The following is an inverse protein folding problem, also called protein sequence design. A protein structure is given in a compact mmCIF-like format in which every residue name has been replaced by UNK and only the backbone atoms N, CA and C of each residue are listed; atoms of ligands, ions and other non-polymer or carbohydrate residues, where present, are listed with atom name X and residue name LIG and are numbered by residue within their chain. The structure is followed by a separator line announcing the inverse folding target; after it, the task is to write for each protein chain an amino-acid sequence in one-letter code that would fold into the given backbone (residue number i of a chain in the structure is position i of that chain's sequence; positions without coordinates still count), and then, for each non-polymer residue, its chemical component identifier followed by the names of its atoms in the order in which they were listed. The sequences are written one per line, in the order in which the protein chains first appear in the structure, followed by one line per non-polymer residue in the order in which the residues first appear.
data_IF_591976872014
#
_entry.id   IF_591976872014
#
_cell.length_a   1.000
_cell.length_b   1.000
_cell.length_c   1.000
_cell.angle_alpha   90.00
_cell.angle_beta   90.00
_cell.angle_gamma   90.00
#
_symmetry.space_group_name_H-M   'P 1'
#
loop_
_entity.id
_entity.type
_entity.pdbx_description
1 polymer ?
#
# COMPACT_ATOMS: atom_id res chain seq x y z
N UNK A 1 -22.25 13.11 1.41
CA UNK A 1 -21.20 13.85 0.20
C UNK A 1 -22.08 12.87 -1.35
N UNK A 2 -22.02 13.85 -1.94
CA UNK A 2 -22.60 13.92 -3.16
C UNK A 2 -22.32 12.68 -4.16
N UNK A 3 -23.63 11.62 -4.83
CA UNK A 3 -23.61 10.53 -5.95
C UNK A 3 -22.70 11.04 -6.56
N UNK A 4 -22.52 12.63 -7.29
CA UNK A 4 -21.70 13.09 -8.01
C UNK A 4 -20.19 12.67 -8.01
N UNK A 5 -19.89 13.38 -6.63
CA UNK A 5 -18.62 12.98 -6.52
C UNK A 5 -17.98 11.61 -6.33
N UNK A 6 -19.09 10.49 -6.51
CA UNK A 6 -18.42 9.50 -6.22
C UNK A 6 -18.15 8.86 -7.73
N UNK A 7 -19.21 9.15 -8.82
CA UNK A 7 -19.22 8.47 -9.67
C UNK A 7 -17.85 9.71 -10.68
N UNK A 8 -17.49 10.72 -10.34
CA UNK A 8 -16.29 11.10 -10.60
C UNK A 8 -15.37 10.43 -10.66
N UNK A 9 -14.93 9.79 -9.04
CA UNK A 9 -14.20 9.42 -8.62
C UNK A 9 -13.49 7.90 -8.78
N UNK A 10 -15.00 7.30 -9.43
CA UNK A 10 -14.69 5.86 -10.11
C UNK A 10 -14.36 6.02 -11.76
N UNK A 11 -15.06 7.21 -12.26
CA UNK A 11 -14.08 7.31 -13.74
C UNK A 11 -12.71 7.70 -13.81
N UNK A 12 -12.39 8.66 -13.17
CA UNK A 12 -11.08 9.03 -12.73
C UNK A 12 -9.98 8.10 -12.47
N UNK A 13 -10.48 7.18 -11.32
CA UNK A 13 -9.41 5.82 -11.37
C UNK A 13 -9.22 4.80 -12.26
N UNK A 14 -10.83 5.08 -13.51
CA UNK A 14 -10.38 3.72 -14.23
C UNK A 14 -9.63 4.40 -15.94
N UNK A 15 -9.38 5.96 -15.49
CA UNK A 15 -8.83 6.76 -16.61
C UNK A 15 -7.37 6.61 -16.18
N UNK A 16 -6.92 6.58 -14.62
CA UNK A 16 -5.29 6.40 -14.76
C UNK A 16 -5.13 7.91 -14.23
N UNK A 17 -6.06 8.37 -13.89
CA UNK A 17 -6.05 10.24 -13.56
C UNK A 17 -5.40 10.38 -12.25
N UNK A 18 -3.91 9.86 -11.29
CA UNK A 18 -4.37 9.33 -10.02
C UNK A 18 -3.48 11.07 -9.62
N UNK A 19 -3.24 11.48 -10.37
CA UNK A 19 -2.45 13.16 -9.67
C UNK A 19 -3.62 14.18 -9.75
N UNK A 20 -4.77 14.36 -10.35
CA UNK A 20 -5.98 15.09 -9.95
C UNK A 20 -6.37 14.55 -8.97
N UNK A 21 -6.73 12.98 -8.72
CA UNK A 21 -7.19 12.47 -7.99
C UNK A 21 -6.59 12.89 -5.96
N UNK A 22 -5.48 12.56 -6.09
CA UNK A 22 -4.36 13.23 -5.00
C UNK A 22 -4.82 14.31 -4.74
N UNK A 23 -4.59 15.65 -5.56
CA UNK A 23 -5.22 17.00 -5.60
C UNK A 23 -6.47 17.23 -4.77
N UNK A 24 -7.76 16.22 -4.99
CA UNK A 24 -8.96 16.56 -5.19
C UNK A 24 -8.83 16.34 -3.50
N UNK A 25 -8.08 15.20 -3.25
CA UNK A 25 -7.83 14.46 -1.94
C UNK A 25 -7.66 15.24 -1.10
N UNK A 26 -6.37 16.28 -1.41
CA UNK A 26 -5.77 17.33 -0.52
C UNK A 26 -6.69 18.78 -0.50
N UNK A 27 -8.04 18.95 -1.19
CA UNK A 27 -8.37 20.14 -1.36
C UNK A 27 -9.42 20.59 -0.20
N UNK A 28 -9.15 21.80 0.56
CA UNK A 28 -9.48 22.15 1.79
C UNK A 28 -11.14 22.05 2.03
N UNK A 29 -11.30 21.92 2.89
CA UNK A 29 -12.83 21.39 3.59
C UNK A 29 -13.44 20.10 2.40
N UNK A 30 -12.53 19.05 2.02
CA UNK A 30 -12.79 17.92 1.15
C UNK A 30 -11.84 16.74 1.68
N UNK A 31 -10.69 17.13 2.19
CA UNK A 31 -10.08 16.36 2.98
C UNK A 31 -10.12 15.18 2.78
N UNK A 32 -9.56 14.18 1.86
CA UNK A 32 -10.09 12.64 2.16
C UNK A 32 -8.27 11.80 1.97
N UNK A 33 -7.56 11.81 3.23
CA UNK A 33 -6.31 11.03 3.33
C UNK A 33 -6.06 9.86 2.89
N UNK A 34 -7.52 8.91 3.03
CA UNK A 34 -7.60 7.69 2.09
C UNK A 34 -7.63 8.01 0.50
N UNK A 35 -8.19 8.98 -0.32
CA UNK A 35 -7.74 8.84 -1.59
C UNK A 35 -6.70 9.81 -1.77
N UNK A 36 -6.00 10.31 -0.85
CA UNK A 36 -4.49 10.76 -0.90
C UNK A 36 -3.52 9.56 -1.25
N UNK A 37 -3.71 8.79 -0.24
CA UNK A 37 -3.29 7.58 0.11
C UNK A 37 -3.12 6.35 -1.11
N UNK A 38 -4.49 5.89 -1.65
CA UNK A 38 -4.46 5.52 -2.65
C UNK A 38 -3.92 5.88 -3.96
N UNK A 39 -3.57 7.30 -4.10
CA UNK A 39 -3.15 7.97 -4.90
C UNK A 39 -1.96 8.06 -4.99
N UNK A 40 -1.12 8.55 -3.85
CA UNK A 40 0.08 8.98 -4.34
C UNK A 40 1.45 7.67 -4.13
N UNK A 41 0.94 6.64 -3.83
CA UNK A 41 1.73 5.28 -4.36
C UNK A 41 1.65 4.86 -5.74
N UNK A 42 0.98 5.32 -6.63
CA UNK A 42 0.52 5.33 -8.31
C UNK A 42 1.10 6.39 -8.71
N UNK A 43 1.80 7.48 -8.15
CA UNK A 43 1.77 8.76 -8.51
C UNK A 43 3.70 8.53 -7.92
N UNK A 44 3.70 8.10 -7.20
CA UNK A 44 5.11 7.65 -6.20
C UNK A 44 5.26 8.70 -5.54
N UNK A 45 4.59 9.22 -5.06
CA UNK A 45 4.36 10.78 -4.07
C UNK A 45 4.76 10.12 -2.72
N UNK A 46 5.77 9.81 -2.38
CA UNK A 46 5.43 8.91 -1.00
C UNK A 46 6.35 9.89 0.26
N UNK A 47 6.14 10.91 0.18
CA UNK A 47 6.01 11.89 0.89
C UNK A 47 4.30 12.21 1.45
N UNK A 48 3.78 12.51 0.15
CA UNK A 48 2.49 12.44 0.53
C UNK A 48 1.50 11.49 1.20
N UNK A 49 2.06 10.84 0.32
CA UNK A 49 1.68 8.85 1.00
C UNK A 49 1.91 8.77 2.37
N UNK A 50 3.30 8.75 3.06
CA UNK A 50 3.31 8.98 4.29
C UNK A 50 2.44 9.93 5.09
N UNK A 51 2.60 10.94 5.06
CA UNK A 51 1.64 11.99 5.94
C UNK A 51 0.26 11.20 5.65
N UNK A 52 -0.25 10.99 4.46
CA UNK A 52 -1.97 10.50 4.70
C UNK A 52 -1.92 9.11 5.30
N UNK A 53 -0.83 8.46 5.41
CA UNK A 53 -0.65 7.17 6.27
C UNK A 53 -0.92 7.66 7.63
N UNK A 54 -0.51 8.24 8.21
CA UNK A 54 -0.57 8.41 9.25
C UNK A 54 -1.68 9.10 9.89
N UNK A 55 -2.61 9.25 8.93
CA UNK A 55 -3.63 10.52 8.97
C UNK A 55 -4.80 9.33 9.11
N UNK A 56 -4.85 8.38 8.18
CA UNK A 56 -5.45 7.15 7.99
C UNK A 56 -5.71 6.33 9.37
N UNK A 57 -4.20 5.97 9.91
CA UNK A 57 -4.19 5.08 10.77
C UNK A 57 -4.42 5.42 12.19
N UNK A 58 -5.20 6.68 12.45
CA UNK A 58 -6.41 7.25 13.72
C UNK A 58 -7.07 6.46 13.02
N UNK A 59 -8.07 6.05 12.24
CA UNK A 59 -9.30 5.64 12.30
C UNK A 59 -9.73 5.21 11.13
N UNK A 60 -9.64 3.54 10.69
CA UNK A 60 -9.80 3.02 9.64
C UNK A 60 -10.71 1.72 9.58
N UNK A 61 -11.81 1.13 8.87
CA UNK A 61 -12.37 0.04 8.89
C UNK A 61 -11.44 -0.75 8.50
N UNK A 62 -11.79 -2.16 9.69
CA UNK A 62 -10.44 -3.43 9.33
C UNK A 62 -10.99 -4.18 8.32
N UNK A 63 -12.16 -3.87 7.46
CA UNK A 63 -11.79 -4.31 6.27
C UNK A 63 -10.28 -3.83 5.51
N UNK A 64 -10.12 -2.41 5.49
CA UNK A 64 -8.94 -2.22 4.59
C UNK A 64 -7.66 -2.12 5.28
N UNK A 65 -7.27 -2.94 6.61
CA UNK A 65 -6.02 -3.19 7.26
C UNK A 65 -4.92 -3.82 6.62
N UNK A 66 -5.56 -4.82 5.67
CA UNK A 66 -4.47 -5.15 4.44
C UNK A 66 -3.91 -4.25 3.89
N UNK A 67 -4.56 -3.13 3.16
CA UNK A 67 -3.83 -1.99 2.02
C UNK A 67 -3.29 -0.69 3.10
N UNK A 68 -3.50 -1.02 4.73
CA UNK A 68 -2.33 -0.50 5.28
C UNK A 68 -0.79 -0.73 5.33
N UNK A 69 -1.35 -2.02 5.56
CA UNK A 69 0.53 -3.01 5.93
C UNK A 69 1.11 -2.85 4.10
N UNK A 70 0.50 -3.27 3.53
CA UNK A 70 0.94 -3.36 1.64
C UNK A 70 1.62 -1.72 2.00
N UNK A 71 0.58 -0.28 2.30
CA UNK A 71 1.72 1.06 2.21
C UNK A 71 2.65 1.15 3.10
N UNK A 72 2.59 0.40 4.49
CA UNK A 72 3.57 1.06 5.32
C UNK A 72 5.14 0.22 4.51
N UNK A 73 4.41 -0.97 3.73
CA UNK A 73 5.70 -1.68 3.12
C UNK A 73 6.01 -0.98 1.82
N UNK A 74 5.66 -0.61 0.90
CA UNK A 74 5.32 0.26 -0.08
C UNK A 74 6.69 1.45 0.56
N UNK A 75 6.49 1.90 1.77
CA UNK A 75 7.23 3.17 2.20
C UNK A 75 8.08 2.67 2.39
N UNK A 76 8.52 1.48 3.37
CA UNK A 76 9.41 1.17 4.32
C UNK A 76 10.64 0.30 2.36
N UNK A 77 10.35 0.21 1.82
CA UNK A 77 11.21 -0.19 0.12
C UNK A 77 11.64 1.17 -0.37
N UNK A 78 10.98 2.15 -0.74
CA UNK A 78 10.81 3.43 -1.54
C UNK A 78 11.16 4.35 -1.00
N UNK A 79 10.38 4.78 0.37
CA UNK A 79 11.00 6.01 0.40
C UNK A 79 12.11 6.23 1.21
N UNK A 80 13.26 7.29 0.09
CA UNK A 80 14.59 7.26 0.55
C UNK A 80 15.46 7.42 2.25
N UNK A 81 14.06 8.02 2.77
CA UNK A 81 14.40 8.62 4.23
C UNK A 81 13.75 7.45 4.99
N UNK A 82 13.42 6.91 5.12
CA UNK A 82 12.19 5.62 6.10
C UNK A 82 12.44 4.27 5.24
N UNK A 83 13.60 3.75 4.43
CA UNK A 83 13.98 2.53 4.18
C UNK A 83 14.00 1.78 5.37
N UNK A 84 13.13 0.30 5.51
CA UNK A 84 12.95 -0.53 6.65
C UNK A 84 12.87 -1.71 6.19
N UNK A 85 13.62 -2.60 5.38
CA UNK A 85 12.84 -3.68 4.96
C UNK A 85 13.22 -4.57 5.35
N UNK A 86 13.77 -4.54 6.49
CA UNK A 86 13.57 -5.96 7.70
C UNK A 86 12.14 -6.00 8.17
N UNK A 87 11.54 -4.79 8.60
CA UNK A 87 10.22 -4.95 8.62
C UNK A 87 8.90 -5.44 7.56
N UNK A 88 9.43 -5.22 6.51
CA UNK A 88 8.41 -5.96 4.96
C UNK A 88 8.38 -7.13 5.36
N UNK A 89 8.95 -8.63 5.29
CA UNK A 89 8.70 -9.92 5.59
C UNK A 89 7.10 -9.92 6.45
N UNK A 90 7.53 -8.92 7.91
CA UNK A 90 6.58 -8.96 8.85
C UNK A 90 5.12 -7.94 8.43
N UNK A 91 5.11 -7.31 7.99
CA UNK A 91 4.66 -6.49 6.87
C UNK A 91 3.52 -7.38 5.83
N UNK A 92 4.24 -8.32 5.41
CA UNK A 92 3.88 -9.56 4.45
C UNK A 92 2.67 -10.17 4.89
N UNK A 93 3.50 -10.71 5.97
CA UNK A 93 2.39 -11.93 6.94
C UNK A 93 1.12 -10.79 7.48
N UNK A 94 1.18 -9.89 8.07
CA UNK A 94 -0.04 -9.31 8.64
C UNK A 94 -0.95 -8.80 7.62
N UNK A 95 -0.52 -8.19 6.11
CA UNK A 95 -1.27 -8.13 4.98
C UNK A 95 -2.07 -9.41 4.72
N UNK A 96 -1.20 -10.13 4.51
CA UNK A 96 -1.91 -12.13 4.15
C UNK A 96 -2.93 -12.19 5.19
N UNK A 97 -2.76 -12.09 6.56
CA UNK A 97 -3.32 -12.55 7.52
C UNK A 97 -4.98 -12.11 7.19
N UNK A 98 -4.65 -10.39 7.20
CA UNK A 98 -5.66 -9.96 7.14
C UNK A 98 -6.87 -10.12 5.46
N UNK A 99 -5.91 -10.14 4.82
CA UNK A 99 -6.91 -10.68 3.40
C UNK A 99 -7.30 -11.82 3.33
N UNK A 100 -6.50 -12.50 4.08
CA UNK A 100 -7.50 -13.89 3.89
C UNK A 100 -8.70 -14.27 4.80
N UNK A 101 -8.91 -13.09 6.29
CA UNK A 101 -9.46 -13.08 6.81
C UNK A 101 -10.74 -12.50 6.25
N UNK A 102 -10.67 -11.14 5.16
CA UNK A 102 -11.48 -11.01 4.82
C UNK A 102 -11.99 -11.64 3.60
N UNK A 103 -11.39 -12.56 2.95
CA UNK A 103 -12.12 -13.51 1.73
C UNK A 103 -13.06 -14.54 2.30
N UNK A 104 -12.61 -15.01 3.69
CA UNK A 104 -13.06 -16.08 4.64
C UNK A 104 -14.82 -15.16 5.15
N UNK A 105 -14.86 -14.35 4.68
CA UNK A 105 -16.45 -13.42 5.46
C UNK A 105 -17.00 -13.26 3.91
N UNK A 106 -16.55 -13.40 3.16
CA UNK A 106 -17.03 -13.59 1.66
C UNK A 106 -17.86 -14.96 1.37
N UNK A 107 -18.79 -14.45 0.54
CA UNK A 107 -19.54 -16.25 0.34
C UNK A 107 -19.07 -17.26 0.02
N UNK A 108 -19.07 -18.03 -0.09
CA UNK A 108 -18.23 -19.27 -1.15
C UNK A 108 -18.27 -19.60 -2.30
N UNK A 109 -19.19 -19.13 -2.88
CA UNK A 109 -19.07 -18.52 -4.49
C UNK A 109 -18.27 -17.42 -5.04
N UNK A 110 -17.54 -17.50 -5.86
CA UNK A 110 -16.56 -16.94 -6.39
C UNK A 110 -17.11 -15.73 -7.06
N UNK A 111 -16.80 -14.51 -6.98
CA UNK A 111 -17.98 -13.17 -7.51
C UNK A 111 -16.84 -11.98 -7.42
N UNK A 112 -17.55 -11.04 -7.85
CA UNK A 112 -16.65 -9.81 -8.13
C UNK A 112 -16.05 -9.08 -7.09
N UNK A 113 -17.13 -9.67 -5.87
CA UNK A 113 -16.48 -9.14 -4.44
C UNK A 113 -15.07 -9.77 -3.93
N UNK A 114 -14.63 -10.94 -4.92
CA UNK A 114 -13.21 -11.27 -4.41
C UNK A 114 -12.05 -11.19 -5.11
N UNK A 115 -12.46 -10.25 -6.11
CA UNK A 115 -11.48 -9.27 -7.30
C UNK A 115 -10.56 -8.14 -6.57
N UNK A 116 -10.67 -7.71 -5.90
CA UNK A 116 -9.57 -6.88 -4.87
C UNK A 116 -9.03 -7.86 -3.93
N UNK A 117 -9.42 -7.97 -3.55
CA UNK A 117 -8.83 -9.61 -2.68
C UNK A 117 -7.68 -10.11 -3.13
N UNK A 118 -7.92 -10.99 -4.70
CA UNK A 118 -7.05 -11.42 -5.15
C UNK A 118 -6.06 -10.07 -5.91
N UNK A 119 -6.68 -9.41 -6.04
CA UNK A 119 -5.38 -8.43 -6.42
C UNK A 119 -4.86 -7.83 -5.23
N UNK A 120 -5.43 -8.03 -4.14
CA UNK A 120 -4.10 -7.72 -2.88
C UNK A 120 -3.45 -8.67 -2.52
N UNK A 121 -3.36 -9.94 -2.84
CA UNK A 121 -2.45 -11.36 -2.84
C UNK A 121 -1.66 -11.04 -3.54
N UNK A 122 -2.13 -10.62 -4.96
CA UNK A 122 -0.80 -10.64 -5.91
C UNK A 122 0.28 -9.61 -5.48
N UNK A 123 -0.74 -8.18 -4.90
CA UNK A 123 0.65 -7.03 -4.80
C UNK A 123 1.59 -7.23 -3.05
N UNK A 124 0.58 -8.40 -2.46
CA UNK A 124 1.94 -8.30 -1.16
C UNK A 124 2.69 -9.54 -1.74
N UNK A 125 2.58 -10.36 -2.69
CA UNK A 125 3.95 -11.13 -3.56
C UNK A 125 4.80 -10.14 -4.01
N UNK A 126 4.40 -9.07 -5.03
CA UNK A 126 5.09 -7.94 -5.67
C UNK A 126 5.39 -7.31 -3.88
N UNK A 127 4.93 -7.41 -3.23
CA UNK A 127 5.88 -6.59 -2.35
C UNK A 127 6.96 -7.14 -1.75
N UNK A 128 6.90 -8.46 -1.58
CA UNK A 128 7.83 -9.50 -0.97
C UNK A 128 8.94 -9.70 -1.68
N UNK A 129 9.08 -10.00 -3.37
CA UNK A 129 9.57 -9.66 -4.52
C UNK A 129 10.64 -8.65 -4.28
N UNK A 130 9.84 -7.44 -4.35
CA UNK A 130 10.76 -6.28 -4.35
C UNK A 130 11.59 -5.80 -2.89
N UNK A 131 11.42 -6.41 -2.20
CA UNK A 131 12.12 -6.43 -0.87
C UNK A 131 13.19 -7.39 -1.30
N UNK A 132 12.88 -8.64 -1.48
CA UNK A 132 14.10 -9.57 -1.60
C UNK A 132 15.26 -9.12 -2.31
N UNK A 133 14.57 -8.52 -4.09
CA UNK A 133 15.43 -7.54 -4.81
C UNK A 133 16.16 -6.61 -4.89
N UNK A 134 15.63 -5.77 -3.63
CA UNK A 134 16.09 -4.47 -2.84
C UNK A 134 17.45 -5.21 -1.89
N UNK A 135 17.24 -5.87 -1.38
CA UNK A 135 18.62 -6.73 -0.34
C UNK A 135 19.11 -7.39 -1.29
N UNK A 136 18.87 -8.01 -2.51
CA UNK A 136 19.66 -8.80 -2.98
C UNK A 136 20.76 -7.33 -4.29
N UNK A 137 20.28 -6.40 -4.10
CA UNK A 137 21.19 -5.13 -4.92
C UNK A 137 21.87 -4.64 -3.80
N UNK A 138 21.60 -4.40 -2.48
CA UNK A 138 22.59 -3.75 -1.51
C UNK A 138 23.80 -4.71 -2.17
N UNK A 139 25.05 -3.74 -1.65
CA UNK A 139 26.78 -3.64 -1.65
C UNK A 139 26.84 -5.02 -0.57
N UNK A 140 27.37 -6.42 -0.90
CA UNK A 140 28.00 -7.64 0.23
C UNK A 140 28.53 -6.55 0.94
N UNK A 141 28.37 -7.05 2.42
CA UNK A 141 29.27 -6.31 3.59
C UNK A 141 30.25 -6.93 3.31
N UNK A 142 31.63 -6.01 2.66
CA UNK A 142 32.62 -6.41 2.65
C UNK A 142 33.79 -6.89 4.02
N UNK A 143 33.07 -6.56 4.90
CA UNK A 143 33.60 -6.37 6.77
C UNK A 143 33.76 -7.95 6.93
N UNK A 144 33.49 -9.22 6.86
CA UNK A 144 33.13 -10.55 7.19
C UNK A 144 34.21 -11.44 6.43
N UNK A 145 34.69 -11.06 5.53
CA UNK A 145 36.09 -12.00 4.59
C UNK A 145 37.15 -12.13 5.59
N UNK A 146 37.77 -11.08 6.37
CA UNK A 146 38.92 -11.16 7.06
C UNK A 146 39.39 -11.37 8.19
N UNK A 147 38.60 -12.08 8.95
CA UNK A 147 38.49 -12.61 10.58
C UNK A 147 39.19 -14.13 10.62
N UNK A 148 38.92 -14.89 9.56
CA UNK A 148 39.08 -16.61 9.99
C UNK A 148 40.75 -16.41 9.46
N UNK A 149 41.51 -15.78 10.14
CA UNK A 149 42.88 -16.10 9.73
C UNK A 149 43.33 -17.11 10.98
#
# INVERSE_FOLDING_TARGET
MNRHNQLMKCCSKELGQWDLLMEFGKTKGHANPFLVLESAWRVPEWQSMKEALAQVEVNFPESIAYKLNLYRGYIAICHPDEQHLNMVDKLVEHSTTQAIRQWRRLPPVISQQHIPLLQAAQQIMELQEAAQIHTGLQPPNVGTIDQSA
#
